data_IF_554526281277
#
_entry.id   IF_554526281277
#
_cell.length_a   1.000
_cell.length_b   1.000
_cell.length_c   1.000
_cell.angle_alpha   90.00
_cell.angle_beta   90.00
_cell.angle_gamma   90.00
#
_symmetry.space_group_name_H-M   'P 1'
#
loop_
_entity.id
_entity.type
_entity.pdbx_description
1 polymer ?
#
# COMPACT_ATOMS: atom_id res chain seq x y z
N UNK A 1 5.93 -14.44 23.84
CA UNK A 1 7.39 -14.97 23.40
C UNK A 1 8.15 -13.36 23.89
N UNK A 2 9.32 -12.95 23.98
CA UNK A 2 9.80 -11.87 23.33
C UNK A 2 10.75 -12.10 22.37
N UNK A 3 11.23 -10.44 21.78
CA UNK A 3 11.93 -10.45 21.07
C UNK A 3 13.16 -11.63 20.78
N UNK A 4 13.90 -11.50 22.24
CA UNK A 4 15.09 -12.89 22.01
C UNK A 4 14.74 -14.20 21.76
N UNK A 5 13.94 -14.52 22.34
CA UNK A 5 13.13 -15.90 22.18
C UNK A 5 12.68 -16.11 21.08
N UNK A 6 12.19 -14.94 20.15
CA UNK A 6 12.22 -15.33 18.55
C UNK A 6 13.52 -15.24 18.05
N UNK A 7 14.21 -14.50 17.84
CA UNK A 7 15.85 -14.59 17.67
C UNK A 7 16.60 -16.38 17.91
N UNK A 8 16.14 -16.39 19.00
CA UNK A 8 16.52 -17.89 19.63
C UNK A 8 16.05 -19.08 18.65
N UNK A 9 14.53 -19.02 18.57
CA UNK A 9 13.88 -20.00 17.43
C UNK A 9 14.27 -19.77 15.99
N UNK A 10 14.12 -18.92 15.34
CA UNK A 10 14.87 -18.67 14.03
C UNK A 10 15.97 -19.07 14.14
N UNK A 11 17.24 -19.02 14.81
CA UNK A 11 18.39 -19.52 14.79
C UNK A 11 18.06 -21.11 14.94
N UNK A 12 17.31 -21.82 14.88
CA UNK A 12 16.73 -23.19 14.63
C UNK A 12 17.01 -23.22 13.14
N UNK A 13 16.70 -22.44 12.46
CA UNK A 13 16.76 -22.38 10.68
C UNK A 13 18.27 -22.83 10.13
N UNK A 14 18.62 -23.77 9.81
CA UNK A 14 19.76 -24.56 9.18
C UNK A 14 19.99 -23.87 8.12
N UNK A 15 20.87 -23.36 7.32
CA UNK A 15 20.65 -22.83 5.55
C UNK A 15 20.74 -24.32 4.69
N UNK A 16 21.53 -25.17 5.11
CA UNK A 16 22.26 -26.72 5.13
C UNK A 16 20.72 -27.53 4.67
N UNK A 17 19.91 -27.20 5.49
CA UNK A 17 18.89 -28.44 5.10
C UNK A 17 17.13 -27.27 5.26
N UNK A 18 16.85 -27.06 4.74
CA UNK A 18 15.45 -26.26 4.93
C UNK A 18 13.99 -26.51 5.58
N UNK A 19 13.98 -28.27 4.82
CA UNK A 19 12.50 -28.55 5.32
C UNK A 19 12.86 -29.33 6.71
N UNK A 20 13.94 -30.11 7.06
CA UNK A 20 14.51 -30.49 8.64
C UNK A 20 14.25 -29.43 9.43
N UNK A 21 15.32 -28.12 9.10
CA UNK A 21 14.61 -27.11 9.41
C UNK A 21 13.96 -26.41 9.94
N UNK A 22 12.52 -25.91 9.07
CA UNK A 22 11.29 -25.78 9.00
C UNK A 22 10.64 -26.97 10.55
N UNK A 23 10.73 -28.14 10.40
CA UNK A 23 10.01 -29.34 10.97
C UNK A 23 10.80 -29.13 12.49
N UNK A 24 12.26 -29.03 12.48
CA UNK A 24 12.37 -28.70 13.74
C UNK A 24 11.56 -27.27 14.53
N UNK A 25 12.11 -26.16 13.51
CA UNK A 25 11.17 -25.08 14.29
C UNK A 25 9.66 -25.20 14.77
N UNK A 26 8.90 -25.99 13.76
CA UNK A 26 7.82 -26.46 14.19
C UNK A 26 7.12 -26.96 15.50
N UNK A 27 8.34 -28.36 15.49
CA UNK A 27 8.54 -29.08 16.39
C UNK A 27 8.48 -28.33 18.02
N UNK A 28 9.38 -27.87 17.81
CA UNK A 28 9.94 -26.51 18.71
C UNK A 28 8.85 -25.52 19.19
N UNK A 29 8.09 -25.04 18.52
CA UNK A 29 7.44 -24.25 19.02
C UNK A 29 5.83 -24.58 19.28
N UNK A 30 5.64 -26.00 19.14
CA UNK A 30 4.57 -26.83 19.23
C UNK A 30 4.81 -27.25 21.04
N UNK A 31 5.80 -27.84 21.03
CA UNK A 31 5.73 -27.87 22.74
C UNK A 31 6.21 -26.59 23.44
N UNK A 32 5.56 -25.65 23.05
CA UNK A 32 5.85 -24.44 24.23
C UNK A 32 4.19 -23.63 24.54
N UNK A 33 4.06 -22.85 25.20
CA UNK A 33 2.53 -22.18 25.49
C UNK A 33 2.12 -21.78 24.16
N UNK A 34 0.61 -22.23 24.11
CA UNK A 34 -0.03 -21.20 22.62
C UNK A 34 0.16 -20.00 22.39
N UNK A 35 0.34 -19.12 23.93
CA UNK A 35 0.26 -17.69 23.71
C UNK A 35 1.96 -17.48 23.30
N UNK A 36 3.10 -18.29 23.32
CA UNK A 36 4.29 -18.21 23.01
C UNK A 36 3.92 -18.67 21.10
N UNK A 37 3.04 -19.33 20.55
CA UNK A 37 3.35 -20.04 19.45
C UNK A 37 2.51 -18.48 18.71
N UNK A 38 1.68 -17.83 19.10
CA UNK A 38 0.74 -16.62 18.64
C UNK A 38 1.81 -15.22 18.49
N UNK A 39 2.32 -14.96 19.82
CA UNK A 39 3.84 -14.04 20.04
C UNK A 39 4.80 -14.45 18.79
N UNK A 40 4.74 -15.69 18.47
CA UNK A 40 6.24 -15.65 17.68
C UNK A 40 5.65 -15.39 16.13
N UNK A 41 4.21 -15.46 15.96
CA UNK A 41 3.53 -15.44 14.28
C UNK A 41 3.29 -13.87 14.23
N UNK A 42 3.33 -13.04 15.59
CA UNK A 42 3.08 -11.76 15.96
C UNK A 42 4.53 -11.32 15.81
N UNK A 43 5.36 -11.44 16.47
CA UNK A 43 6.80 -11.17 16.11
C UNK A 43 7.36 -11.08 14.31
N UNK A 44 7.11 -12.28 14.12
CA UNK A 44 7.20 -12.49 12.20
C UNK A 44 6.85 -11.79 11.18
N UNK A 45 5.57 -11.45 11.78
CA UNK A 45 4.88 -10.35 11.20
C UNK A 45 5.56 -8.68 11.01
N UNK A 46 5.84 -8.61 12.12
CA UNK A 46 6.23 -7.43 12.60
C UNK A 46 7.61 -7.17 12.39
N UNK A 47 8.55 -8.13 12.18
CA UNK A 47 9.80 -7.75 11.27
C UNK A 47 9.95 -8.25 10.18
N UNK A 48 9.09 -9.10 9.46
CA UNK A 48 8.72 -9.16 7.84
C UNK A 48 8.21 -7.77 7.16
N UNK A 49 7.52 -7.01 7.84
CA UNK A 49 6.57 -5.94 7.59
C UNK A 49 7.65 -4.96 7.76
N UNK A 50 8.60 -4.87 8.66
CA UNK A 50 9.49 -3.92 9.23
C UNK A 50 10.29 -3.22 7.87
N UNK A 51 11.12 -4.35 6.95
CA UNK A 51 11.38 -4.65 5.38
C UNK A 51 10.86 -4.67 4.68
N UNK A 52 9.45 -4.08 5.09
CA UNK A 52 8.72 -4.19 3.48
C UNK A 52 8.64 -2.78 3.40
N UNK A 53 9.51 -2.19 2.25
CA UNK A 53 9.45 -0.75 1.91
C UNK A 53 9.71 -0.42 0.62
N UNK A 54 9.37 0.20 -0.66
CA UNK A 54 10.14 0.43 -1.33
C UNK A 54 11.23 0.69 -1.78
N UNK A 55 11.93 0.98 -0.71
CA UNK A 55 13.61 1.12 -0.77
C UNK A 55 14.46 -0.42 -0.99
N UNK A 56 13.67 -1.40 0.09
CA UNK A 56 14.21 -2.25 -0.21
C UNK A 56 13.40 -3.40 -1.39
N UNK A 57 12.24 -3.13 -1.85
CA UNK A 57 11.74 -3.63 -2.65
C UNK A 57 12.42 -3.32 -4.62
N UNK A 58 12.80 -2.01 -4.02
CA UNK A 58 14.20 -1.87 -5.56
C UNK A 58 15.12 -2.56 -6.01
N UNK A 59 15.23 -3.22 -4.76
CA UNK A 59 16.90 -4.16 -5.42
C UNK A 59 16.06 -5.56 -5.32
N UNK A 60 14.73 -6.25 -5.21
CA UNK A 60 14.92 -7.54 -5.37
C UNK A 60 13.88 -7.67 -6.77
N UNK A 61 14.66 -7.95 -7.77
CA UNK A 61 13.62 -8.60 -8.92
C UNK A 61 12.49 -9.61 -8.84
N UNK A 62 11.59 -9.59 -9.92
CA UNK A 62 10.44 -10.62 -9.77
C UNK A 62 9.14 -10.26 -8.87
N UNK A 63 9.02 -9.32 -8.93
CA UNK A 63 7.86 -8.33 -7.86
C UNK A 63 7.36 -8.85 -6.47
N UNK A 64 5.84 -8.42 -6.16
CA UNK A 64 5.15 -8.67 -4.66
C UNK A 64 5.95 -9.78 -3.99
N UNK A 65 5.27 -11.32 -4.82
CA UNK A 65 5.96 -12.54 -4.31
C UNK A 65 7.11 -12.70 -4.18
N UNK A 66 7.92 -12.29 -4.81
CA UNK A 66 9.71 -12.00 -4.58
C UNK A 66 10.04 -11.62 -3.84
N UNK A 67 9.76 -10.44 -3.72
CA UNK A 67 10.06 -9.52 -2.60
C UNK A 67 9.78 -9.97 -1.21
N UNK A 68 8.51 -10.83 -0.84
CA UNK A 68 7.91 -11.13 0.63
C UNK A 68 8.71 -12.80 1.03
N UNK A 69 9.13 -13.15 -0.27
CA UNK A 69 9.82 -14.37 -0.05
C UNK A 69 12.07 -13.57 -0.18
N UNK A 70 12.26 -12.97 -0.25
CA UNK A 70 13.16 -12.05 -0.19
C UNK A 70 13.34 -11.66 1.59
N UNK A 71 11.95 -11.04 1.96
CA UNK A 71 12.14 -10.48 3.19
C UNK A 71 12.22 -11.87 4.35
N UNK A 72 11.06 -12.98 4.16
CA UNK A 72 11.38 -13.73 4.89
C UNK A 72 13.06 -14.69 4.93
N UNK A 73 13.73 -14.90 3.71
CA UNK A 73 15.03 -15.14 3.64
C UNK A 73 16.06 -14.40 4.14
N UNK A 74 15.66 -13.16 4.46
CA UNK A 74 16.68 -12.13 5.53
C UNK A 74 15.89 -12.68 6.96
N UNK A 75 14.62 -12.84 7.40
CA UNK A 75 14.10 -13.18 8.49
C UNK A 75 15.15 -14.48 9.23
N UNK A 76 15.08 -15.59 8.29
CA UNK A 76 15.78 -17.03 8.23
C UNK A 76 16.96 -17.10 8.43
N UNK A 77 17.91 -15.91 7.96
CA UNK A 77 19.22 -15.53 7.80
C UNK A 77 19.52 -15.33 9.28
N UNK A 78 18.56 -14.86 10.00
CA UNK A 78 19.34 -14.82 11.62
C UNK A 78 19.08 -13.36 11.76
N UNK A 79 19.07 -12.85 12.89
CA UNK A 79 18.84 -11.49 13.52
C UNK A 79 20.14 -10.43 13.02
N UNK A 80 21.42 -10.70 13.04
CA UNK A 80 22.22 -10.04 12.74
C UNK A 80 22.57 -9.85 11.05
N UNK A 81 21.63 -11.02 10.10
CA UNK A 81 21.59 -10.51 8.62
C UNK A 81 20.28 -9.47 9.05
N UNK A 82 19.20 -9.55 9.29
CA UNK A 82 17.82 -9.10 9.04
C UNK A 82 18.40 -7.24 9.61
N UNK A 83 19.07 -6.99 11.10
CA UNK A 83 20.04 -5.64 11.36
C UNK A 83 20.91 -4.79 10.01
N UNK A 84 21.73 -5.89 9.55
CA UNK A 84 22.26 -5.07 8.47
C UNK A 84 21.36 -4.75 7.41
N UNK A 85 20.37 -5.61 6.79
CA UNK A 85 19.50 -5.50 5.81
C UNK A 85 18.53 -4.54 6.23
N UNK A 86 18.15 -4.65 7.18
CA UNK A 86 17.35 -3.20 7.68
C UNK A 86 17.75 -1.81 8.02
N UNK A 87 19.22 -2.41 8.15
CA UNK A 87 19.99 -1.04 7.99
C UNK A 87 20.69 -0.22 6.48
N UNK A 88 20.64 -1.14 5.63
CA UNK A 88 21.45 -1.17 4.14
C UNK A 88 20.07 -1.46 3.16
N UNK A 89 19.15 -1.41 2.80
CA UNK A 89 18.54 -1.78 1.67
C UNK A 89 18.86 -2.57 0.69
N UNK A 90 20.42 -2.23 0.11
CA UNK A 90 20.63 -3.21 -0.78
C UNK A 90 21.07 -4.39 -0.64
N UNK A 91 21.20 -4.28 0.57
CA UNK A 91 22.00 -5.96 1.04
C UNK A 91 20.72 -7.20 0.72
N UNK A 92 19.42 -6.45 0.71
CA UNK A 92 18.63 -7.49 0.69
C UNK A 92 18.68 -8.33 -0.63
N UNK A 93 19.07 -7.94 -1.58
CA UNK A 93 19.58 -8.69 -3.14
C UNK A 93 20.01 -9.77 -3.42
N UNK A 94 20.68 -10.13 -2.08
CA UNK A 94 21.61 -11.67 -2.22
C UNK A 94 20.19 -12.45 -1.36
N UNK A 95 19.22 -11.71 -0.90
CA UNK A 95 18.62 -12.58 -0.60
C UNK A 95 16.73 -12.83 -1.88
N UNK A 96 16.87 -12.02 -2.63
CA UNK A 96 16.08 -12.26 -3.87
C UNK A 96 15.83 -13.71 -4.05
N UNK A 97 16.20 -14.87 -3.76
CA UNK A 97 15.95 -16.20 -3.95
C UNK A 97 14.52 -16.80 -3.71
N UNK A 98 14.15 -17.65 -4.65
CA UNK A 98 12.75 -18.14 -4.50
C UNK A 98 12.57 -19.06 -2.72
N UNK A 99 11.81 -18.93 -2.16
CA UNK A 99 11.60 -20.61 -1.27
C UNK A 99 11.50 -19.91 0.11
N UNK A 100 11.70 -18.57 0.80
CA UNK A 100 11.44 -19.05 1.88
C UNK A 100 9.97 -18.57 2.51
N UNK A 101 9.29 -18.38 2.04
CA UNK A 101 7.61 -17.76 2.56
C UNK A 101 7.00 -19.01 3.40
N UNK A 102 7.72 -20.35 3.13
CA UNK A 102 7.43 -21.39 4.10
C UNK A 102 7.37 -21.28 5.93
N UNK A 103 8.34 -20.38 6.09
CA UNK A 103 8.80 -18.98 7.44
C UNK A 103 7.02 -18.93 7.51
N UNK A 104 5.89 -18.27 6.73
CA UNK A 104 5.16 -17.87 7.59
C UNK A 104 4.20 -19.43 7.96
N UNK A 105 4.15 -20.25 7.15
CA UNK A 105 3.26 -21.39 7.69
C UNK A 105 3.73 -22.18 8.81
N UNK A 106 4.62 -21.73 9.69
CA UNK A 106 5.56 -22.23 10.71
C UNK A 106 5.02 -22.09 11.66
N UNK A 107 3.78 -21.27 12.20
CA UNK A 107 3.81 -20.83 13.11
C UNK A 107 2.15 -21.66 13.77
N UNK A 108 1.18 -21.36 11.95
CA UNK A 108 0.09 -22.25 12.11
C UNK A 108 0.08 -23.50 12.14
N UNK A 109 1.54 -24.68 11.70
CA UNK A 109 1.51 -25.58 11.42
C UNK A 109 1.83 -26.26 13.29
N UNK A 110 2.56 -25.29 13.84
CA UNK A 110 3.00 -25.54 15.38
C UNK A 110 1.63 -25.42 16.64
N UNK A 111 0.63 -24.70 16.17
CA UNK A 111 -0.14 -24.21 16.11
C UNK A 111 -1.26 -25.71 16.80
N UNK A 112 -1.32 -25.79 15.12
CA UNK A 112 -2.52 -27.64 14.77
C UNK A 112 -1.64 -28.41 15.09
N UNK A 113 -0.35 -28.47 15.17
CA UNK A 113 0.09 -29.89 15.92
C UNK A 113 -0.07 -29.77 17.68
N UNK A 114 0.09 -28.30 18.14
CA UNK A 114 0.25 -28.69 19.44
C UNK A 114 -1.47 -28.87 19.87
N UNK A 115 -2.18 -28.11 19.32
CA UNK A 115 -3.71 -28.24 19.79
C UNK A 115 -4.25 -29.42 19.20
N UNK A 116 -4.48 -29.42 17.72
CA UNK A 116 -5.06 -30.99 17.03
C UNK A 116 -6.25 -29.45 16.27
N UNK A 117 -6.31 -28.43 16.42
CA UNK A 117 -7.26 -27.43 16.20
C UNK A 117 -7.03 -26.28 15.10
N UNK A 118 -7.65 -25.64 14.27
CA UNK A 118 -6.84 -25.37 13.12
C UNK A 118 -6.61 -23.38 13.27
N UNK A 119 -5.55 -22.92 12.83
CA UNK A 119 -4.92 -21.50 13.47
C UNK A 119 -6.20 -20.63 12.37
N UNK A 120 -6.20 -19.61 13.57
CA UNK A 120 -7.46 -18.47 13.15
C UNK A 120 -6.69 -17.33 13.90
N UNK A 121 -5.40 -17.00 14.47
CA UNK A 121 -5.29 -16.16 14.62
C UNK A 121 -4.09 -15.34 13.70
N UNK A 122 -4.88 -14.19 13.77
CA UNK A 122 -4.18 -12.92 13.11
C UNK A 122 -3.45 -11.80 13.64
N UNK A 123 -1.99 -11.79 12.75
CA UNK A 123 -0.89 -11.27 13.36
C UNK A 123 -1.38 -9.69 13.14
N UNK A 124 -0.95 -9.05 14.07
CA UNK A 124 -1.26 -7.32 14.61
C UNK A 124 -1.11 -6.34 12.95
N UNK A 125 0.00 -7.29 11.84
CA UNK A 125 0.15 -6.27 10.85
C UNK A 125 -0.01 -7.10 9.32
N UNK A 126 -0.36 -6.93 8.33
CA UNK A 126 0.04 -8.16 7.21
C UNK A 126 1.28 -8.04 6.48
N UNK A 127 1.68 -9.40 5.93
CA UNK A 127 3.20 -9.93 5.97
C UNK A 127 3.34 -9.32 4.39
N UNK A 128 1.85 -9.07 3.77
CA UNK A 128 1.67 -8.99 2.28
C UNK A 128 2.51 -7.23 1.91
N UNK A 129 3.27 -7.77 0.77
CA UNK A 129 4.04 -6.52 0.07
C UNK A 129 2.94 -5.49 -0.03
N UNK A 130 3.79 -4.18 -0.15
CA UNK A 130 2.57 -3.07 0.17
C UNK A 130 2.03 -2.48 1.19
N UNK A 131 2.08 -3.31 2.34
CA UNK A 131 1.02 -3.38 3.11
C UNK A 131 1.42 -2.51 4.56
N UNK A 132 2.86 -2.28 4.68
CA UNK A 132 3.33 -1.38 5.31
C UNK A 132 3.43 0.02 4.95
N UNK A 133 2.95 1.08 5.50
CA UNK A 133 2.17 2.64 5.39
C UNK A 133 3.88 3.53 4.72
N UNK A 134 5.09 2.70 4.76
CA UNK A 134 6.00 3.51 3.86
C UNK A 134 6.21 2.95 2.37
N UNK A 135 4.93 1.93 1.88
CA UNK A 135 5.09 1.93 0.84
C UNK A 135 3.82 3.37 0.00
N UNK A 136 3.38 4.03 0.60
CA UNK A 136 2.27 5.49 0.72
C UNK A 136 3.64 6.31 0.87
N UNK A 137 3.67 7.63 0.13
CA UNK A 137 4.38 8.19 0.32
C UNK A 137 4.84 9.14 1.72
N UNK A 138 5.62 8.89 2.68
CA UNK A 138 5.46 9.52 4.07
C UNK A 138 5.99 10.95 3.48
N UNK A 139 5.14 11.82 3.00
CA UNK A 139 5.72 13.40 3.13
C UNK A 139 6.13 13.44 4.30
N UNK A 140 7.29 14.06 4.29
CA UNK A 140 8.09 14.05 5.99
C UNK A 140 7.77 16.03 5.98
N UNK A 141 6.58 15.99 6.70
CA UNK A 141 5.69 16.87 7.67
C UNK A 141 4.74 16.60 7.94
N UNK A 142 4.71 15.62 8.78
CA UNK A 142 3.78 14.86 9.90
C UNK A 142 3.43 16.16 10.69
N UNK A 143 2.86 17.42 10.59
CA UNK A 143 1.91 17.72 12.00
C UNK A 143 0.65 17.18 11.76
N UNK A 144 0.41 15.88 12.56
CA UNK A 144 -0.83 15.45 12.39
C UNK A 144 -2.13 16.12 12.81
N UNK A 145 -2.38 16.08 10.98
CA UNK A 145 -3.45 16.00 10.49
C UNK A 145 -3.87 14.60 9.86
N UNK A 146 -4.02 13.64 10.51
CA UNK A 146 -4.38 12.37 10.03
C UNK A 146 -5.58 12.53 8.42
N UNK A 147 -5.55 12.25 7.54
CA UNK A 147 -6.30 12.44 6.01
C UNK A 147 -7.16 11.77 6.74
N UNK A 148 -8.36 12.62 6.36
CA UNK A 148 -9.82 11.86 6.37
C UNK A 148 -9.80 10.77 5.18
N UNK A 149 -9.80 11.23 4.28
CA UNK A 149 -9.69 10.43 2.83
C UNK A 149 -8.48 9.73 2.48
N UNK A 150 -8.39 8.43 1.94
CA UNK A 150 -7.53 7.61 1.50
C UNK A 150 -7.59 7.01 0.24
N UNK A 151 -6.86 6.51 -0.18
CA UNK A 151 -6.76 5.87 -1.75
C UNK A 151 -6.03 4.54 -2.23
N UNK A 152 -6.58 3.94 -2.00
CA UNK A 152 -6.11 2.29 -2.17
C UNK A 152 -5.63 2.30 -3.59
N UNK A 153 -4.41 2.92 -3.88
CA UNK A 153 -3.95 2.99 -5.91
C UNK A 153 -4.45 1.08 -6.18
N UNK A 154 -5.41 1.36 -6.99
CA UNK A 154 -6.41 0.48 -7.92
C UNK A 154 -5.11 -0.72 -8.46
N UNK A 155 -5.27 -2.05 -7.81
CA UNK A 155 -4.59 -3.07 -8.80
C UNK A 155 -4.95 -3.23 -10.14
N UNK A 156 -4.74 -2.52 -11.39
CA UNK A 156 -4.92 -2.62 -12.34
C UNK A 156 -4.13 -3.87 -13.21
N UNK A 157 -4.39 -5.15 -12.53
CA UNK A 157 -3.56 -6.21 -12.83
C UNK A 157 -4.41 -6.52 -14.26
N UNK A 158 -5.07 -5.87 -15.21
CA UNK A 158 -4.93 -6.30 -16.41
C UNK A 158 -4.69 -4.96 -17.67
N UNK A 159 -4.38 -3.93 -16.96
CA UNK A 159 -4.57 -2.93 -18.36
C UNK A 159 -3.51 -2.33 -18.34
N UNK A 160 -2.56 -2.47 -16.98
CA UNK A 160 -0.91 -1.59 -17.14
C UNK A 160 -1.91 -0.02 -16.47
N UNK A 161 -0.43 0.13 -16.17
CA UNK A 161 -0.67 1.76 -15.56
C UNK A 161 -0.90 2.79 -16.59
N UNK A 162 -1.78 4.04 -15.98
CA UNK A 162 -2.37 5.14 -17.12
C UNK A 162 -2.29 6.66 -16.32
N UNK A 163 -0.63 7.07 -16.77
CA UNK A 163 -0.05 7.62 -15.76
C UNK A 163 -0.82 9.31 -15.80
N UNK A 164 -2.07 9.47 -16.69
CA UNK A 164 -2.30 10.47 -16.63
C UNK A 164 -3.94 10.22 -15.97
N UNK A 165 -4.29 8.97 -16.46
CA UNK A 165 -5.62 8.51 -14.60
C UNK A 165 -4.89 8.77 -13.77
N UNK A 166 -3.73 8.07 -13.30
CA UNK A 166 -3.01 7.83 -11.73
C UNK A 166 -2.60 9.47 -11.22
N UNK A 167 -2.33 9.80 -11.98
CA UNK A 167 -1.68 11.65 -11.29
C UNK A 167 -3.19 12.42 -11.29
N UNK A 168 -3.65 12.24 -12.24
CA UNK A 168 -5.30 12.86 -12.14
C UNK A 168 -5.92 12.85 -10.88
N UNK A 169 -5.79 10.97 -10.16
CA UNK A 169 -6.52 11.07 -9.10
C UNK A 169 -5.75 11.13 -8.18
N UNK A 170 -4.81 10.87 -7.79
CA UNK A 170 -3.88 11.24 -7.09
C UNK A 170 -3.92 12.61 -6.33
N UNK A 171 -4.05 13.66 -7.68
CA UNK A 171 -4.14 15.54 -7.28
C UNK A 171 -5.69 15.57 -6.87
N UNK A 172 -6.75 15.01 -7.10
CA UNK A 172 -8.26 15.00 -6.74
C UNK A 172 -8.22 14.29 -5.22
N UNK A 173 -7.49 13.75 -5.20
CA UNK A 173 -7.90 12.90 -4.09
C UNK A 173 -7.07 13.72 -2.53
N UNK A 174 -5.83 14.52 -2.84
CA UNK A 174 -5.38 15.05 -1.97
C UNK A 174 -5.80 16.87 -2.06
N UNK A 175 -6.66 17.40 -2.76
CA UNK A 175 -7.49 18.11 -2.91
C UNK A 175 -8.47 18.22 -2.14
N UNK A 176 -9.18 17.14 -2.51
CA UNK A 176 -10.45 17.08 -1.81
C UNK A 176 -10.30 16.56 -0.33
N UNK A 177 -9.13 15.96 0.03
CA UNK A 177 -8.70 15.78 1.39
C UNK A 177 -8.39 17.09 2.22
N UNK A 178 -7.92 18.20 1.37
CA UNK A 178 -7.69 19.20 1.89
C UNK A 178 -8.55 20.03 1.79
N UNK A 179 -9.70 20.23 1.34
CA UNK A 179 -10.65 20.95 1.08
C UNK A 179 -11.80 21.25 2.55
N UNK A 180 -11.88 22.19 2.98
CA UNK A 180 -12.61 22.09 4.31
C UNK A 180 -14.01 21.83 4.25
N UNK A 181 -14.66 22.29 3.02
CA UNK A 181 -16.28 21.86 2.73
C UNK A 181 -16.00 20.59 2.60
N UNK A 182 -15.21 19.96 2.24
CA UNK A 182 -15.20 18.63 2.25
C UNK A 182 -14.87 17.58 2.80
N UNK A 183 -13.72 18.47 3.98
CA UNK A 183 -14.11 17.80 5.47
C UNK A 183 -15.18 17.98 6.52
N UNK A 184 -15.79 19.00 5.92
CA UNK A 184 -17.48 19.50 6.86
C UNK A 184 -18.67 18.42 6.44
N UNK A 185 -18.11 18.23 5.02
CA UNK A 185 -19.30 17.25 4.49
C UNK A 185 -18.69 15.68 5.22
N UNK A 186 -17.92 15.43 5.08
CA UNK A 186 -17.41 13.88 5.77
C UNK A 186 -17.47 13.82 7.14
N UNK A 187 -17.54 15.31 7.90
CA UNK A 187 -17.33 14.75 9.49
C UNK A 187 -18.83 14.28 10.17
N UNK A 188 -19.86 14.78 9.31
CA UNK A 188 -20.91 14.46 9.13
C UNK A 188 -21.41 12.81 9.65
N UNK A 189 -20.72 11.91 8.62
CA UNK A 189 -20.35 10.44 8.82
C UNK A 189 -20.19 9.85 10.27
N UNK A 190 -19.75 10.28 11.34
CA UNK A 190 -19.30 10.10 11.84
C UNK A 190 -18.32 9.25 12.24
N UNK A 191 -17.54 9.18 11.32
CA UNK A 191 -16.13 8.34 11.27
C UNK A 191 -15.11 8.89 10.69
N UNK A 192 -13.83 8.64 11.16
CA UNK A 192 -12.90 9.53 11.12
C UNK A 192 -12.26 9.41 10.18
N UNK A 193 -11.94 8.13 8.93
CA UNK A 193 -11.41 7.85 8.22
C UNK A 193 -12.70 7.10 6.36
N UNK A 194 -12.43 7.52 5.29
CA UNK A 194 -12.94 7.02 4.31
C UNK A 194 -11.36 6.63 3.52
N UNK A 195 -11.42 5.18 3.02
CA UNK A 195 -10.86 4.52 2.45
C UNK A 195 -11.43 4.13 0.82
N UNK A 196 -11.07 4.68 -0.11
CA UNK A 196 -11.52 4.42 -1.57
C UNK A 196 -10.34 3.14 -1.99
N UNK A 197 -11.11 2.52 -2.81
CA UNK A 197 -10.22 0.84 -3.34
C UNK A 197 -10.96 0.98 -4.52
N UNK A 198 -10.59 1.43 -5.52
CA UNK A 198 -11.58 0.80 -7.07
C UNK A 198 -10.41 -0.30 -7.41
N UNK A 199 -11.36 -1.02 -8.21
CA UNK A 199 -10.82 -2.40 -8.93
C UNK A 199 -11.19 -2.19 -10.31
N UNK A 200 -10.36 -2.78 -11.47
CA UNK A 200 -11.15 -2.48 -12.40
C UNK A 200 -10.66 -4.29 -13.34
N UNK A 201 -12.04 -4.92 -13.75
CA UNK A 201 -11.55 -6.27 -13.77
C UNK A 201 -12.98 -6.61 -14.88
N UNK A 202 -12.57 -7.28 -15.75
CA UNK A 202 -13.28 -7.60 -17.36
C UNK A 202 -14.46 -8.38 -17.13
N UNK A 203 -14.51 -9.14 -15.88
CA UNK A 203 -15.28 -10.45 -15.47
C UNK A 203 -16.39 -10.14 -14.53
N UNK A 204 -16.31 -8.98 -13.61
CA UNK A 204 -17.04 -8.71 -12.64
C UNK A 204 -18.07 -7.71 -13.07
N UNK A 205 -18.64 -7.28 -12.65
CA UNK A 205 -20.09 -6.66 -12.93
C UNK A 205 -19.66 -5.49 -11.98
N UNK A 206 -19.79 -4.40 -12.79
CA UNK A 206 -19.46 -2.92 -11.81
C UNK A 206 -20.55 -2.98 -10.88
N UNK A 207 -19.41 -2.34 -9.88
CA UNK A 207 -20.74 -1.89 -8.36
C UNK A 207 -19.46 -1.77 -7.58
N UNK A 208 -20.39 -0.41 -6.27
CA UNK A 208 -19.67 -0.12 -5.19
C UNK A 208 -20.66 -0.70 -4.04
N UNK A 209 -19.53 -1.32 -3.06
CA UNK A 209 -19.76 -1.96 -1.87
C UNK A 209 -19.32 -1.16 -0.81
N UNK A 210 -19.96 -0.99 -0.04
CA UNK A 210 -19.12 -0.14 1.36
C UNK A 210 -19.45 -0.72 2.76
N UNK A 211 -18.37 -0.94 3.25
CA UNK A 211 -18.15 -1.93 4.41
C UNK A 211 -18.12 -0.30 5.54
N UNK A 212 -19.14 -0.13 6.99
CA UNK A 212 -18.79 0.67 7.78
C UNK A 212 -18.26 -0.59 9.16
N UNK A 213 -17.35 0.70 9.60
CA UNK A 213 -16.48 -0.20 10.52
C UNK A 213 -16.64 0.87 11.85
N UNK A 214 -16.09 0.90 13.19
CA UNK A 214 -16.45 1.95 13.90
C UNK A 214 -15.47 3.10 13.65
N UNK A 215 -14.20 3.14 13.02
CA UNK A 215 -13.52 4.35 13.14
C UNK A 215 -13.58 4.48 11.07
N UNK A 216 -13.76 3.84 10.22
CA UNK A 216 -13.20 3.51 9.06
C UNK A 216 -14.52 3.12 8.66
N UNK A 217 -14.95 3.59 6.98
CA UNK A 217 -15.42 2.80 5.95
C UNK A 217 -14.86 2.75 5.22
N UNK A 218 -14.81 1.62 4.14
CA UNK A 218 -14.09 1.78 3.10
C UNK A 218 -14.94 1.48 1.94
N UNK A 219 -14.72 1.37 0.84
CA UNK A 219 -14.88 1.79 -0.12
C UNK A 219 -14.54 0.79 -1.75
N UNK A 220 -15.30 -0.58 -1.80
CA UNK A 220 -14.50 -1.36 -3.01
C UNK A 220 -15.32 -1.13 -3.93
N UNK A 221 -14.81 -0.67 -5.45
CA UNK A 221 -16.11 0.01 -6.46
C UNK A 221 -15.48 -0.82 -7.18
N UNK A 222 -16.09 -1.96 -8.06
CA UNK A 222 -15.89 -2.39 -8.98
C UNK A 222 -15.91 -1.61 -10.60
N UNK A 223 -15.08 -0.89 -11.00
CA UNK A 223 -15.32 0.17 -11.61
C UNK A 223 -14.81 -0.32 -13.80
N UNK A 224 -15.49 -0.28 -14.25
CA UNK A 224 -15.49 -0.42 -16.14
C UNK A 224 -14.41 -0.30 -16.47
N UNK A 225 -13.36 -1.20 -16.88
CA UNK A 225 -12.28 -1.57 -17.41
C UNK A 225 -12.13 -0.47 -18.92
N UNK A 226 -13.01 -0.75 -19.74
CA UNK A 226 -13.12 -0.60 -20.95
C UNK A 226 -13.28 1.10 -21.49
N UNK A 227 -12.94 2.17 -20.60
CA UNK A 227 -12.73 3.54 -20.21
C UNK A 227 -10.94 3.74 -20.36
N UNK A 228 -9.89 2.55 -19.73
CA UNK A 228 -8.73 2.58 -20.13
C UNK A 228 -8.05 2.20 -21.76
N UNK A 229 -9.73 1.18 -22.53
CA UNK A 229 -8.95 1.56 -23.75
C UNK A 229 -8.66 2.91 -24.56
N UNK A 230 -8.86 3.79 -23.85
CA UNK A 230 -8.77 5.17 -24.77
C UNK A 230 -6.85 5.45 -23.98
N UNK A 231 -5.57 6.14 -24.68
CA UNK A 231 -5.15 7.02 -24.14
C UNK A 231 -4.91 8.18 -24.29
N UNK A 232 -6.20 8.88 -24.90
CA UNK A 232 -6.22 10.00 -24.67
C UNK A 232 -6.59 10.77 -23.49
N UNK A 233 -5.67 11.85 -23.14
CA UNK A 233 -5.40 12.34 -21.84
C UNK A 233 -6.37 13.57 -21.49
N UNK A 234 -7.36 13.82 -21.85
CA UNK A 234 -8.64 15.20 -21.35
C UNK A 234 -9.50 13.92 -20.88
N UNK A 235 -9.72 12.74 -21.36
CA UNK A 235 -10.60 11.44 -21.32
C UNK A 235 -10.03 10.53 -20.26
N UNK A 236 -8.42 10.63 -19.87
CA UNK A 236 -8.58 9.76 -18.33
C UNK A 236 -8.74 10.68 -17.40
N UNK A 237 -8.30 12.26 -17.67
CA UNK A 237 -8.19 13.08 -16.72
C UNK A 237 -10.21 13.09 -16.62
N UNK A 238 -10.82 13.32 -17.01
CA UNK A 238 -12.37 13.26 -16.66
C UNK A 238 -12.38 11.65 -16.47
N UNK A 239 -11.93 10.37 -16.58
CA UNK A 239 -12.14 9.22 -16.05
C UNK A 239 -12.05 9.43 -14.89
N UNK A 240 -10.63 9.40 -13.85
CA UNK A 240 -10.75 9.77 -13.16
C UNK A 240 -11.48 10.84 -12.05
N UNK A 241 -12.22 12.20 -12.79
CA UNK A 241 -13.21 12.91 -11.77
C UNK A 241 -14.45 12.38 -11.84
N UNK A 242 -14.58 11.22 -12.41
CA UNK A 242 -16.19 10.24 -12.85
C UNK A 242 -16.09 9.60 -11.92
N UNK A 243 -15.09 8.57 -11.74
CA UNK A 243 -14.73 7.57 -11.37
C UNK A 243 -14.68 7.87 -9.49
N UNK A 244 -13.91 9.12 -9.17
CA UNK A 244 -13.72 9.63 -7.63
C UNK A 244 -15.30 10.19 -7.56
N UNK A 245 -16.08 10.78 -8.23
CA UNK A 245 -17.23 11.65 -7.88
C UNK A 245 -18.45 9.94 -8.08
N UNK A 246 -18.06 8.46 -8.48
CA UNK A 246 -19.07 7.97 -8.39
C UNK A 246 -18.48 6.86 -7.25
N UNK A 247 -17.34 6.75 -6.93
CA UNK A 247 -17.55 6.25 -5.45
C UNK A 247 -18.28 7.15 -3.85
N UNK A 248 -17.74 8.53 -4.35
CA UNK A 248 -17.89 9.48 -3.28
C UNK A 248 -19.71 9.71 -3.52
N UNK A 249 -20.42 9.37 -4.60
CA UNK A 249 -21.86 9.49 -4.52
C UNK A 249 -22.36 8.32 -4.03
N UNK A 250 -21.68 6.94 -4.40
CA UNK A 250 -22.65 6.33 -3.36
C UNK A 250 -22.36 6.18 -1.56
N UNK A 251 -21.58 7.28 -1.56
CA UNK A 251 -20.81 7.18 0.04
C UNK A 251 -22.10 7.59 0.51
N UNK A 252 -22.15 9.34 -0.41
CA UNK A 252 -23.47 10.00 0.02
C UNK A 252 -24.52 9.36 0.51
N UNK A 253 -24.87 8.08 -0.81
CA UNK A 253 -26.28 7.55 -0.91
C UNK A 253 -26.45 6.44 0.40
N UNK A 254 -25.09 6.02 0.58
CA UNK A 254 -25.16 4.54 1.83
C UNK A 254 -25.37 5.17 3.12
N UNK A 255 -24.86 6.85 3.51
CA UNK A 255 -24.70 7.09 4.57
C UNK A 255 -25.65 8.39 4.74
N UNK A 256 -26.26 8.06 4.25
CA UNK A 256 -27.82 9.30 4.35
C UNK A 256 -26.62 10.86 4.09
N UNK A 257 -25.56 11.19 3.41
CA UNK A 257 -24.92 12.42 3.72
C UNK A 257 -25.69 13.59 3.07
N UNK A 258 -25.39 15.16 3.27
CA UNK A 258 -26.14 15.99 2.21
C UNK A 258 -24.66 15.74 0.92
N UNK A 259 -25.54 16.89 -0.05
CA UNK A 259 -25.14 16.95 -1.38
C UNK A 259 -23.82 16.91 -1.37
N UNK A 260 -22.84 16.51 -2.38
CA UNK A 260 -21.14 16.86 -2.84
C UNK A 260 -20.95 17.88 -2.80
N UNK A 261 -19.93 18.27 -1.59
CA UNK A 261 -19.58 19.63 -2.83
C UNK A 261 -19.01 20.25 -3.82
N UNK A 262 -18.90 21.01 -4.44
CA UNK A 262 -18.27 21.17 -5.73
C UNK A 262 -16.25 20.33 -5.80
N UNK A 263 -16.11 19.58 -6.84
CA UNK A 263 -15.04 18.96 -6.63
C UNK A 263 -14.14 20.68 -6.80
N UNK A 264 -12.73 20.47 -6.05
CA UNK A 264 -11.83 21.62 -5.88
C UNK A 264 -11.52 21.60 -7.41
N UNK A 265 -10.64 22.96 -7.96
CA UNK A 265 -9.85 22.76 -9.14
C UNK A 265 -8.75 22.60 -8.79
N UNK A 266 -8.05 21.61 -9.79
CA UNK A 266 -6.70 20.84 -9.84
C UNK A 266 -5.93 21.63 -10.99
N UNK A 267 -4.67 21.78 -10.78
CA UNK A 267 -4.21 22.29 -11.63
C UNK A 267 -3.90 21.58 -13.11
N UNK A 268 -3.79 22.08 -14.15
CA UNK A 268 -3.30 21.55 -15.35
C UNK A 268 -1.77 20.57 -15.25
N UNK A 269 -2.41 19.18 -15.44
CA UNK A 269 -1.38 18.48 -15.30
C UNK A 269 0.25 18.69 -16.64
N UNK A 270 1.14 18.62 -16.58
CA UNK A 270 2.37 18.41 -17.41
C UNK A 270 1.78 17.59 -18.38
N UNK A 271 2.75 17.64 -19.63
CA UNK A 271 2.69 17.00 -20.87
C UNK A 271 2.76 15.35 -20.53
N UNK A 272 2.25 14.14 -19.82
CA UNK A 272 2.78 12.93 -19.72
C UNK A 272 2.26 12.19 -20.93
N UNK A 273 3.57 11.24 -21.32
CA UNK A 273 2.88 10.22 -22.03
C UNK A 273 2.05 9.60 -21.99
N UNK A 274 0.79 8.82 -22.78
CA UNK A 274 -0.28 8.11 -23.06
C UNK A 274 -0.09 7.14 -22.93
N UNK A 275 1.43 6.31 -22.95
CA UNK A 275 1.41 5.10 -21.99
C UNK A 275 2.70 4.84 -21.48
N UNK A 276 3.38 4.29 -20.69
CA UNK A 276 4.49 3.54 -20.41
C UNK A 276 4.82 1.93 -21.08
N UNK A 277 5.79 2.20 -21.74
CA UNK A 277 6.41 0.85 -22.23
C UNK A 277 6.83 0.37 -20.78
N UNK A 278 6.71 -0.91 -20.47
CA UNK A 278 7.66 -1.42 -19.16
C UNK A 278 9.09 -1.22 -19.13
N UNK A 279 9.36 -0.01 -18.33
CA UNK A 279 11.22 0.79 -18.42
C UNK A 279 11.50 1.78 -19.13
N UNK A 280 9.88 2.86 -19.51
CA UNK A 280 10.69 4.26 -19.36
C UNK A 280 10.44 5.11 -18.49
N UNK A 281 11.10 6.34 -18.40
CA UNK A 281 11.29 7.07 -17.62
C UNK A 281 9.95 8.06 -17.48
N UNK A 282 9.03 8.61 -16.93
CA UNK A 282 8.08 9.72 -16.84
C UNK A 282 8.90 11.31 -17.26
N UNK A 283 8.56 12.31 -18.36
CA UNK A 283 8.48 13.51 -18.29
C UNK A 283 8.17 14.05 -17.27
N UNK A 284 8.93 14.54 -16.46
CA UNK A 284 9.12 15.05 -14.92
C UNK A 284 8.05 16.57 -15.35
N UNK A 285 7.77 17.12 -14.95
CA UNK A 285 7.36 18.28 -14.27
C UNK A 285 8.25 19.39 -14.14
N UNK A 286 8.28 19.97 -14.75
CA UNK A 286 9.08 21.64 -14.17
C UNK A 286 8.56 21.90 -13.19
N UNK A 287 9.23 22.26 -12.03
CA UNK A 287 8.70 22.98 -10.58
C UNK A 287 8.90 24.21 -10.70
N UNK A 288 9.57 24.96 -11.75
CA UNK A 288 9.00 26.37 -11.97
C UNK A 288 7.83 26.82 -12.50
N UNK A 289 7.42 25.57 -13.37
CA UNK A 289 6.01 25.81 -13.98
C UNK A 289 4.84 25.85 -13.40
N UNK A 290 4.96 24.64 -12.47
CA UNK A 290 4.21 24.17 -11.10
C UNK A 290 3.44 25.23 -10.40
N UNK A 291 4.99 26.17 -9.93
CA UNK A 291 5.22 27.14 -8.68
C UNK A 291 4.48 28.63 -9.59
N UNK A 292 4.52 28.86 -10.67
CA UNK A 292 4.26 29.60 -11.37
C UNK A 292 2.66 29.45 -11.93
N UNK A 293 2.44 28.21 -12.23
CA UNK A 293 0.79 28.29 -12.36
C UNK A 293 0.41 28.41 -11.01
N UNK A 294 0.17 28.15 -9.38
CA UNK A 294 -0.61 28.40 -8.47
C UNK A 294 -0.25 30.17 -7.74
N UNK A 295 1.26 30.22 -8.17
CA UNK A 295 1.24 32.06 -8.28
C UNK A 295 -0.13 32.32 -9.15
N UNK A 296 -0.89 32.34 -10.23
CA UNK A 296 -1.56 33.07 -11.20
C UNK A 296 -2.80 32.49 -10.92
N UNK A 297 -3.21 31.14 -10.12
CA UNK A 297 -4.48 31.18 -9.83
C UNK A 297 -5.01 31.58 -8.25
N UNK A 298 -4.08 31.93 -7.95
CA UNK A 298 -4.70 32.71 -6.70
C UNK A 298 -5.79 31.70 -5.44
N UNK A 299 -5.18 31.27 -4.42
CA UNK A 299 -5.55 30.60 -3.13
C UNK A 299 -5.05 29.56 -2.59
N UNK A 300 -3.55 29.05 -3.16
CA UNK A 300 -3.47 28.01 -2.72
C UNK A 300 -1.97 28.38 -2.08
N UNK A 301 -1.40 28.20 -0.45
CA UNK A 301 0.19 28.02 -0.20
C UNK A 301 0.75 27.48 -0.95
N UNK A 302 1.48 27.97 -1.78
CA UNK A 302 2.89 27.58 -2.52
C UNK A 302 3.59 26.70 -1.87
N UNK A 303 4.21 26.93 -0.53
CA UNK A 303 4.63 26.43 0.22
C UNK A 303 4.80 24.94 0.60
N UNK A 304 2.83 24.79 0.76
CA UNK A 304 2.41 23.73 0.66
C UNK A 304 2.40 22.31 0.01
N UNK A 305 2.29 23.04 -1.61
CA UNK A 305 2.50 22.25 -2.83
C UNK A 305 3.46 22.21 -3.30
N UNK A 306 4.75 22.10 -2.57
CA UNK A 306 6.33 22.26 -3.20
C UNK A 306 6.54 21.02 -3.11
N UNK A 307 6.41 19.96 -1.90
CA UNK A 307 6.83 18.52 -1.62
C UNK A 307 6.13 17.85 -3.15
N UNK A 308 5.09 18.00 -2.78
CA UNK A 308 3.91 17.27 -4.36
C UNK A 308 4.31 17.92 -5.50
N UNK A 309 5.21 18.70 -5.77
CA UNK A 309 5.68 19.11 -7.16
C UNK A 309 6.61 18.66 -7.38
N UNK A 310 7.70 18.58 -5.88
CA UNK A 310 8.99 17.90 -6.36
C UNK A 310 9.02 16.35 -6.30
N UNK A 311 7.83 15.39 -5.76
CA UNK A 311 7.43 14.42 -5.93
C UNK A 311 7.23 14.02 -7.57
N UNK A 312 6.70 14.95 -8.05
CA UNK A 312 6.08 14.26 -9.43
C UNK A 312 7.41 15.09 -10.46
N UNK A 313 8.09 15.69 -9.99
CA UNK A 313 9.30 16.13 -10.64
C UNK A 313 10.80 15.61 -11.18
N UNK A 314 10.74 14.66 -9.34
CA UNK A 314 12.19 13.81 -8.88
C UNK A 314 11.93 12.13 -9.42
N UNK A 315 10.94 11.70 -9.20
CA UNK A 315 10.81 9.88 -8.97
C UNK A 315 9.83 9.92 -10.57
N UNK A 316 10.69 8.59 -11.04
CA UNK A 316 9.93 8.07 -11.98
C UNK A 316 9.13 7.29 -11.69
N UNK A 317 7.78 7.46 -11.81
CA UNK A 317 7.14 5.99 -11.22
C UNK A 317 7.39 4.91 -11.76
N UNK A 318 6.84 3.84 -10.86
CA UNK A 318 7.28 2.29 -11.13
C UNK A 318 6.20 1.78 -11.95
#
# INVERSE_FOLDING_TARGET
MDERSFWTAVALLTAEEPDAAVATLTAELAARPIHEITAFADHLAVVVHAIDTPAHASYVPGGAEAFLAARCAVVAAGRDTYQRVFAAPPEIEAFAAPGAEWLLAVPANAYERATGTAWTHEPPVSVETGSNPLWSPITADDTDEESWLTYGGGLHTVLGTRPAYDATMQVLIAAVDADPRWRRWWSRAGVHTLDLAPYYSDGDAPGVTIRRGRQRVVVDAILDPRGFARTDRTFLCELARTDLLTMLSAVRTALDLGALPPLPRIPDLPDMPDSFAPGQDLPRLDVDDVVRFAEEVGGVDLEELRPVLHMLATDPPL
#
